data_IF_830522105136
#
_entry.id   IF_830522105136
#
_cell.length_a   1.000
_cell.length_b   1.000
_cell.length_c   1.000
_cell.angle_alpha   90.00
_cell.angle_beta   90.00
_cell.angle_gamma   90.00
#
_symmetry.space_group_name_H-M   'P 1'
#
loop_
_entity.id
_entity.type
_entity.pdbx_description
1 polymer ?
#
# COMPACT_ATOMS: atom_id res chain seq x y z
N UNK A 1 -1.11 12.15 13.93
CA UNK A 1 -0.41 12.12 13.28
C UNK A 1 0.61 11.76 12.59
N UNK A 2 1.79 11.46 13.71
CA UNK A 2 2.84 10.61 12.95
C UNK A 2 2.57 9.20 11.87
N UNK A 3 1.71 8.28 12.27
CA UNK A 3 1.26 7.40 11.21
C UNK A 3 0.62 7.70 10.18
N UNK A 4 0.10 8.84 9.98
CA UNK A 4 -0.32 8.88 8.95
C UNK A 4 0.79 9.84 7.96
N UNK A 5 1.04 10.59 8.13
CA UNK A 5 2.64 11.12 7.34
C UNK A 5 3.35 9.57 6.61
N UNK A 6 3.86 8.69 7.87
CA UNK A 6 4.58 8.08 7.47
C UNK A 6 3.76 7.16 6.11
N UNK A 7 2.46 6.29 6.58
CA UNK A 7 1.44 6.23 5.57
C UNK A 7 1.03 6.73 4.33
N UNK A 8 1.42 8.05 4.27
CA UNK A 8 1.21 9.17 3.47
C UNK A 8 2.89 8.69 2.39
N UNK A 9 4.01 8.79 3.15
CA UNK A 9 4.85 8.43 2.38
C UNK A 9 4.90 7.01 1.81
N UNK A 10 4.56 6.51 1.86
CA UNK A 10 4.62 4.63 1.66
C UNK A 10 3.91 5.00 0.71
N UNK A 11 2.65 5.67 0.42
CA UNK A 11 1.42 5.58 -0.68
C UNK A 11 1.85 6.39 -1.72
N UNK A 12 2.55 7.92 -1.32
CA UNK A 12 3.10 8.79 -2.31
C UNK A 12 4.17 7.93 -3.39
N UNK A 13 5.01 7.55 -2.15
CA UNK A 13 6.60 7.01 -2.72
C UNK A 13 5.94 5.77 -3.90
N UNK A 14 5.05 5.37 -3.64
CA UNK A 14 4.52 4.11 -4.38
C UNK A 14 6.04 2.71 -4.53
N UNK A 15 6.87 2.55 -3.49
CA UNK A 15 8.16 1.87 -3.70
C UNK A 15 8.32 0.94 -4.70
N UNK A 16 7.30 0.27 -4.55
CA UNK A 16 6.72 -1.36 -5.21
C UNK A 16 5.68 -1.44 -6.30
N UNK A 17 6.01 -0.70 -7.00
CA UNK A 17 4.78 -0.41 -7.89
C UNK A 17 4.06 -1.97 -8.76
N UNK A 18 4.67 -2.95 -8.78
CA UNK A 18 4.28 -4.32 -8.89
C UNK A 18 5.12 -5.46 -8.29
N UNK A 19 4.49 -6.63 -8.06
CA UNK A 19 5.44 -8.05 -7.14
C UNK A 19 4.79 -9.05 -8.33
N UNK A 20 5.58 -9.53 -9.56
CA UNK A 20 4.99 -10.39 -10.65
C UNK A 20 4.45 -11.95 -9.73
N UNK A 21 3.11 -11.98 -10.37
CA UNK A 21 3.02 -13.62 -9.98
C UNK A 21 2.47 -14.52 -11.05
N UNK A 22 2.22 -16.14 -11.07
CA UNK A 22 1.92 -16.71 -12.13
C UNK A 22 0.88 -17.44 -11.26
N UNK A 23 0.21 -17.82 -12.31
CA UNK A 23 -1.26 -19.10 -11.97
C UNK A 23 -0.56 -20.18 -12.14
N UNK A 24 -1.45 -20.41 -11.01
CA UNK A 24 -0.88 -21.81 -10.41
C UNK A 24 -1.41 -23.07 -10.82
N UNK A 25 -3.01 -22.56 -11.59
CA UNK A 25 -3.46 -23.43 -12.38
C UNK A 25 -4.22 -22.77 -13.07
N UNK A 26 -4.90 -23.43 -14.52
CA UNK A 26 -5.85 -22.82 -15.11
C UNK A 26 -7.10 -22.01 -14.24
N UNK A 27 -7.10 -21.07 -14.62
CA UNK A 27 -8.31 -20.28 -13.95
C UNK A 27 -9.24 -19.43 -14.84
N UNK A 28 -10.29 -19.30 -14.19
CA UNK A 28 -11.82 -17.86 -14.85
C UNK A 28 -11.55 -16.95 -13.85
N UNK A 29 -11.25 -15.65 -14.88
CA UNK A 29 -11.18 -14.05 -13.99
C UNK A 29 -11.89 -13.15 -15.08
N UNK A 30 -12.77 -12.74 -14.25
CA UNK A 30 -13.43 -11.49 -14.93
C UNK A 30 -14.03 -12.32 -16.45
N UNK A 31 -14.63 -13.67 -16.94
CA UNK A 31 -15.00 -13.95 -18.25
C UNK A 31 -13.87 -14.58 -18.92
N UNK A 32 -12.34 -14.21 -18.58
CA UNK A 32 -11.69 -15.05 -19.22
C UNK A 32 -10.79 -15.90 -18.67
N UNK A 33 -10.72 -17.09 -19.86
CA UNK A 33 -10.11 -18.20 -19.66
C UNK A 33 -8.26 -18.17 -19.04
N UNK A 34 -7.87 -18.22 -18.03
CA UNK A 34 -6.53 -17.75 -17.52
C UNK A 34 -5.50 -19.74 -17.74
N UNK A 35 -4.42 -19.50 -18.66
CA UNK A 35 -3.87 -20.86 -18.47
C UNK A 35 -3.47 -20.75 -17.45
N UNK A 36 -2.87 -22.09 -16.82
CA UNK A 36 -1.57 -22.16 -15.67
C UNK A 36 -0.02 -21.48 -16.41
N UNK A 37 0.34 -21.38 -15.77
CA UNK A 37 1.63 -20.76 -15.84
C UNK A 37 1.88 -19.35 -16.95
N UNK A 38 1.09 -18.60 -16.47
CA UNK A 38 0.46 -17.33 -17.13
C UNK A 38 1.15 -16.40 -16.00
N UNK A 39 1.80 -15.58 -16.70
CA UNK A 39 2.23 -14.33 -15.47
C UNK A 39 1.49 -13.27 -15.56
N UNK A 40 0.98 -12.88 -14.29
CA UNK A 40 0.20 -12.21 -13.96
C UNK A 40 0.93 -10.74 -12.94
N UNK A 41 0.38 -9.84 -13.68
CA UNK A 41 1.05 -8.52 -12.85
C UNK A 41 0.12 -7.94 -12.10
N UNK A 42 0.29 -7.67 -10.56
CA UNK A 42 -0.86 -6.80 -10.16
C UNK A 42 -0.15 -5.62 -9.95
N UNK A 43 -0.88 -4.77 -10.59
CA UNK A 43 -0.25 -2.97 -10.83
C UNK A 43 -0.68 -2.43 -9.29
N UNK A 44 0.13 -2.21 -8.26
CA UNK A 44 -0.47 -2.34 -6.94
C UNK A 44 -0.43 -0.32 -6.92
N UNK A 45 0.35 0.29 -7.58
CA UNK A 45 0.27 1.54 -8.18
C UNK A 45 -1.05 2.01 -8.21
N UNK A 46 -1.69 1.25 -8.84
CA UNK A 46 -2.92 1.90 -9.79
C UNK A 46 -3.93 1.84 -8.16
N UNK A 47 -4.14 1.18 -7.34
CA UNK A 47 -4.48 1.66 -6.19
C UNK A 47 -4.24 2.99 -4.86
N UNK A 48 -2.76 2.98 -5.06
CA UNK A 48 -2.37 3.58 -4.28
C UNK A 48 -2.39 4.87 -4.93
N UNK A 49 -2.75 5.30 -6.05
CA UNK A 49 -3.41 6.77 -6.68
C UNK A 49 -4.40 6.66 -7.72
N UNK A 50 -4.92 6.01 -6.83
CA UNK A 50 -6.88 5.81 -7.46
C UNK A 50 -7.56 7.02 -7.03
N UNK A 51 -8.15 7.79 -7.86
CA UNK A 51 -8.95 8.89 -7.61
C UNK A 51 -9.97 8.70 -6.81
N UNK A 52 -10.70 7.72 -7.20
CA UNK A 52 -11.62 7.45 -6.20
C UNK A 52 -11.70 6.93 -4.53
N UNK A 53 -10.38 6.86 -4.04
CA UNK A 53 -9.69 5.99 -2.67
C UNK A 53 -9.09 7.45 -2.20
N UNK A 54 -8.53 8.04 -2.96
CA UNK A 54 -7.65 9.70 -2.25
C UNK A 54 -8.58 10.73 -3.23
N UNK A 55 -8.24 11.24 -2.04
CA UNK A 55 -8.76 12.98 -2.44
C UNK A 55 -7.97 13.80 -3.68
N UNK A 56 -6.78 13.83 -2.75
CA UNK A 56 -5.69 14.73 -3.85
C UNK A 56 -4.19 13.39 -4.15
N UNK A 57 -4.58 12.42 -4.68
CA UNK A 57 -3.65 11.40 -5.36
C UNK A 57 -2.33 11.84 -5.09
N UNK A 58 -2.39 13.01 -5.95
CA UNK A 58 -0.81 13.36 -7.07
C UNK A 58 -0.43 14.03 -5.81
N UNK A 59 -0.58 14.30 -4.89
CA UNK A 59 -0.38 15.32 -3.98
C UNK A 59 0.06 14.34 -2.63
N UNK A 60 0.80 15.05 -1.80
CA UNK A 60 1.61 14.65 -0.32
C UNK A 60 0.63 14.92 0.43
N UNK A 61 -0.27 14.23 1.04
CA UNK A 61 -1.21 14.68 2.49
C UNK A 61 -1.78 13.56 3.13
N UNK A 62 -1.15 14.15 4.60
CA UNK A 62 -1.25 12.68 5.04
C UNK A 62 -2.35 12.80 5.93
N UNK A 63 -3.80 13.90 5.36
CA UNK A 63 -5.41 13.87 5.49
C UNK A 63 -5.85 12.57 4.83
N UNK A 64 -5.25 11.69 4.12
CA UNK A 64 -5.98 10.97 3.93
C UNK A 64 -6.22 9.49 4.84
N UNK A 65 -4.97 9.69 5.79
CA UNK A 65 -5.36 8.71 6.90
C UNK A 65 -5.66 9.14 8.61
N UNK A 66 -6.55 10.25 8.17
CA UNK A 66 -7.17 11.16 9.29
C UNK A 66 -8.79 10.94 9.27
N UNK A 67 -9.51 10.80 10.28
CA UNK A 67 -10.81 11.03 10.46
C UNK A 67 -11.19 12.55 10.29
N UNK A 68 -12.31 12.93 10.47
CA UNK A 68 -12.60 14.32 10.80
C UNK A 68 -12.40 14.47 12.39
N UNK A 69 -12.31 13.79 13.52
CA UNK A 69 -12.01 14.01 14.80
C UNK A 69 -10.01 14.19 14.90
N UNK A 70 -9.48 13.88 13.58
CA UNK A 70 -7.95 13.79 13.75
C UNK A 70 -7.14 12.29 14.05
N UNK A 71 -7.88 11.54 14.38
CA UNK A 71 -8.00 10.13 14.55
C UNK A 71 -7.06 9.43 13.53
N UNK A 72 -5.72 8.30 13.65
CA UNK A 72 -5.27 7.37 12.51
C UNK A 72 -6.31 6.34 12.23
N UNK A 73 -7.08 6.47 10.74
CA UNK A 73 -7.54 5.46 10.16
C UNK A 73 -6.82 4.81 9.09
N UNK A 74 -6.54 3.59 9.12
CA UNK A 74 -6.14 2.55 7.87
C UNK A 74 -7.33 2.56 6.49
N UNK A 75 -6.42 2.69 5.60
CA UNK A 75 -7.36 2.78 4.73
C UNK A 75 -7.44 1.42 3.85
N UNK A 76 -8.59 0.84 3.65
CA UNK A 76 -9.02 -0.45 2.66
C UNK A 76 -7.89 -0.42 1.22
N UNK A 77 -7.10 0.28 0.72
CA UNK A 77 -6.70 0.81 -0.75
C UNK A 77 -5.33 1.10 -0.32
N UNK A 78 -4.96 0.91 0.76
CA UNK A 78 -3.40 1.07 1.48
C UNK A 78 -2.62 -0.05 1.32
N UNK A 79 -2.46 -0.74 0.11
CA UNK A 79 -1.83 -1.87 -0.31
C UNK A 79 -0.20 -1.67 -0.23
N UNK A 80 0.53 -0.78 0.22
CA UNK A 80 1.84 -0.79 -0.22
C UNK A 80 2.65 -2.13 0.04
N UNK A 81 2.01 -2.76 0.97
CA UNK A 81 3.09 -4.23 1.04
C UNK A 81 2.12 -5.71 1.06
N UNK A 82 1.25 -5.09 -0.61
CA UNK A 82 0.29 -6.14 -1.31
C UNK A 82 -0.45 -6.65 -0.38
N UNK A 83 -1.74 -7.63 -0.49
CA UNK A 83 -2.39 -8.14 -0.33
C UNK A 83 -2.54 -9.88 -0.34
N UNK A 84 -3.24 -10.23 0.72
CA UNK A 84 -3.88 -11.67 0.55
C UNK A 84 -2.85 -12.69 1.06
N UNK A 85 -2.68 -14.15 0.65
CA UNK A 85 -1.44 -15.01 0.86
C UNK A 85 -0.14 -15.33 1.16
N UNK A 86 -0.12 -13.73 0.28
CA UNK A 86 1.51 -13.76 -0.25
C UNK A 86 1.72 -11.96 0.13
N UNK A 87 0.71 -11.55 1.05
CA UNK A 87 1.36 -9.80 1.44
C UNK A 87 2.82 -10.30 2.09
N UNK A 88 3.31 -8.94 2.41
CA UNK A 88 4.51 -8.94 2.76
C UNK A 88 4.49 -9.13 4.41
N UNK A 89 5.85 -10.62 4.21
CA UNK A 89 6.03 -10.97 6.00
C UNK A 89 6.29 -10.26 7.12
N UNK A 90 7.06 -8.98 6.27
CA UNK A 90 7.72 -8.17 7.14
C UNK A 90 6.57 -6.74 7.09
N UNK A 91 5.67 -6.76 7.09
CA UNK A 91 5.09 -5.62 7.12
C UNK A 91 5.23 -5.18 8.46
N UNK A 92 4.70 -5.97 9.51
CA UNK A 92 4.89 -5.57 10.74
C UNK A 92 5.94 -5.09 11.40
N UNK A 93 6.64 -5.65 11.06
CA UNK A 93 8.55 -5.10 11.23
C UNK A 93 8.40 -3.85 10.49
N UNK A 94 8.37 -4.04 9.50
CA UNK A 94 8.93 -2.59 8.29
C UNK A 94 7.52 -1.39 9.47
N UNK A 95 6.75 -1.44 9.62
CA UNK A 95 5.82 -0.83 10.18
C UNK A 95 6.82 0.08 11.63
N UNK A 96 6.63 -0.93 12.19
CA UNK A 96 7.55 -0.52 13.51
C UNK A 96 8.92 0.04 13.65
N UNK A 97 9.48 -0.37 12.56
CA UNK A 97 11.04 0.04 12.26
C UNK A 97 10.69 1.36 11.73
N UNK A 98 9.98 1.95 10.78
CA UNK A 98 9.47 3.47 10.48
C UNK A 98 9.12 4.39 11.23
N UNK A 99 8.19 3.83 12.29
CA UNK A 99 7.98 4.61 12.74
C UNK A 99 9.50 4.80 14.14
N UNK A 100 10.00 3.82 14.58
CA UNK A 100 11.11 4.38 16.22
C UNK A 100 11.98 5.08 15.15
N UNK A 101 12.48 4.88 14.02
CA UNK A 101 13.29 5.65 13.10
C UNK A 101 12.80 6.74 12.47
N UNK A 102 11.95 7.37 12.42
CA UNK A 102 11.72 8.31 11.73
C UNK A 102 11.37 9.40 13.13
N UNK A 103 10.39 8.82 13.95
CA UNK A 103 10.46 9.60 16.04
C UNK A 103 11.14 9.91 16.16
N UNK A 104 12.54 8.89 16.28
CA UNK A 104 13.68 9.12 17.06
C UNK A 104 14.96 10.01 16.41
N UNK A 105 14.68 9.92 15.23
CA UNK A 105 15.41 11.12 13.65
C UNK A 105 14.76 12.59 14.51
N UNK A 106 13.60 12.65 14.32
CA UNK A 106 12.81 13.88 14.65
C UNK A 106 12.76 14.57 16.02
N UNK A 107 12.74 13.60 17.01
CA UNK A 107 13.05 13.85 18.48
C UNK A 107 14.64 14.79 18.70
N UNK A 108 15.64 14.01 17.89
CA UNK A 108 16.85 14.28 18.74
C UNK A 108 17.33 15.88 17.54
N UNK A 109 16.66 16.00 15.96
CA UNK A 109 17.08 16.65 15.58
C UNK A 109 15.46 18.01 14.64
#
# INVERSE_FOLDING_TARGET
FTNAVIHEVQRFVTLLPHVPRCTSVDTHFKGYFIPKGTTVIPLLTSVLLDKTQWETPDEFNPNHFLDADGNFVKKKAFLPFSTGRRNCIGESLATMELFIFFTGLIQKF
#
